data_IF_075001395784
#
_entry.id   IF_075001395784
#
_cell.length_a   1.000
_cell.length_b   1.000
_cell.length_c   1.000
_cell.angle_alpha   90.00
_cell.angle_beta   90.00
_cell.angle_gamma   90.00
#
_symmetry.space_group_name_H-M   'P 1'
#
loop_
_entity.id
_entity.type
_entity.pdbx_description
1 polymer ?
#
# COMPACT_ATOMS: atom_id res chain seq x y z
N UNK A 1 13.72 -9.42 -15.29
CA UNK A 1 13.38 -10.00 -14.06
C UNK A 1 11.78 -9.73 -14.00
N UNK A 2 10.38 -9.98 -14.82
CA UNK A 2 9.35 -9.96 -14.46
C UNK A 2 8.93 -10.83 -13.66
N UNK A 3 8.67 -10.88 -12.30
CA UNK A 3 8.28 -11.52 -11.17
C UNK A 3 7.21 -10.78 -10.25
N UNK A 4 6.32 -11.21 -9.35
CA UNK A 4 5.66 -10.50 -8.45
C UNK A 4 6.55 -10.33 -7.07
N UNK A 5 6.53 -9.76 -6.31
CA UNK A 5 7.50 -9.70 -5.16
C UNK A 5 5.92 -9.76 -4.19
N UNK A 6 6.24 -10.58 -3.32
CA UNK A 6 5.15 -10.41 -2.46
C UNK A 6 6.08 -10.53 -0.98
N UNK A 7 5.54 -9.52 0.16
CA UNK A 7 6.03 -9.17 1.89
C UNK A 7 5.21 -8.84 2.22
N UNK A 8 5.36 -10.03 3.64
CA UNK A 8 4.29 -10.53 4.69
C UNK A 8 4.74 -10.05 5.91
N UNK A 9 4.24 -9.26 6.57
CA UNK A 9 4.35 -8.63 8.16
C UNK A 9 3.55 -8.55 8.95
N UNK A 10 3.73 -9.06 10.19
CA UNK A 10 2.73 -9.13 11.36
C UNK A 10 3.31 -8.19 12.12
N UNK A 11 2.03 -7.26 12.36
CA UNK A 11 2.31 -5.89 13.15
C UNK A 11 1.94 -5.80 14.41
N UNK A 12 2.27 -5.50 15.58
CA UNK A 12 1.66 -5.63 17.17
C UNK A 12 0.63 -3.97 17.04
N UNK A 13 -0.32 -4.03 16.22
CA UNK A 13 -1.10 -2.89 16.10
C UNK A 13 -2.64 -2.88 15.45
N UNK A 14 -3.54 -2.49 15.49
CA UNK A 14 -4.91 -2.36 14.53
C UNK A 14 -4.71 -2.26 13.49
N UNK A 15 -6.02 -2.84 12.41
CA UNK A 15 -6.25 -2.54 11.24
C UNK A 15 -6.18 -1.13 10.93
N UNK A 16 -6.88 -0.22 12.10
CA UNK A 16 -7.04 1.17 11.93
C UNK A 16 -6.09 2.01 12.10
N UNK A 17 -5.14 1.83 12.93
CA UNK A 17 -3.96 2.39 13.22
C UNK A 17 -2.95 2.19 11.87
N UNK A 18 -2.99 0.88 11.28
CA UNK A 18 -1.98 0.72 10.33
C UNK A 18 -2.21 1.53 9.35
N UNK A 19 -4.05 1.49 8.67
CA UNK A 19 -4.15 2.67 7.84
C UNK A 19 -4.13 3.63 7.92
N UNK A 20 -4.64 4.43 9.05
CA UNK A 20 -4.40 5.93 9.34
C UNK A 20 -2.77 6.19 9.07
N UNK A 21 -1.94 5.42 8.95
CA UNK A 21 -0.63 5.92 8.61
C UNK A 21 -0.29 5.52 7.01
N UNK A 22 -0.94 4.87 6.39
CA UNK A 22 -0.66 3.90 5.04
C UNK A 22 -1.34 5.24 4.29
N UNK A 23 -2.16 5.60 4.67
CA UNK A 23 -3.04 6.65 3.88
C UNK A 23 -2.41 8.48 4.38
N UNK A 24 -1.94 8.89 5.29
CA UNK A 24 -1.14 9.89 5.73
C UNK A 24 -0.58 10.48 4.62
N UNK A 25 0.14 9.31 3.40
CA UNK A 25 0.95 10.26 2.59
C UNK A 25 -0.35 10.32 0.81
N UNK A 26 -1.51 10.16 0.96
CA UNK A 26 -2.20 9.76 -0.13
C UNK A 26 -2.91 11.66 0.03
N UNK A 27 -2.86 11.63 -1.01
CA UNK A 27 -3.46 13.23 -1.41
C UNK A 27 -4.47 13.39 -2.94
N UNK A 28 -5.47 14.54 -2.87
CA UNK A 28 -6.15 14.80 -3.65
C UNK A 28 -5.28 15.48 -4.90
N UNK A 29 -5.37 14.94 -6.19
CA UNK A 29 -5.17 16.07 -7.23
C UNK A 29 -5.81 16.42 -8.23
N UNK A 30 -5.85 17.45 -9.11
CA UNK A 30 -6.42 17.03 -10.60
C UNK A 30 -6.68 16.17 -11.23
N UNK A 31 -6.16 15.17 -11.16
CA UNK A 31 -6.04 13.58 -11.84
C UNK A 31 -6.29 12.60 -11.48
N UNK A 32 -7.11 12.76 -10.03
CA UNK A 32 -7.04 11.70 -8.61
C UNK A 32 -6.35 11.62 -7.54
N UNK A 33 -6.48 11.08 -6.77
CA UNK A 33 -5.92 10.47 -6.06
C UNK A 33 -4.84 9.67 -6.41
N UNK A 34 -3.72 10.57 -5.32
CA UNK A 34 -2.42 9.73 -5.81
C UNK A 34 -1.83 9.51 -3.85
N UNK A 35 -1.02 8.35 -3.94
CA UNK A 35 -0.02 7.72 -2.37
C UNK A 35 1.25 8.55 -3.28
N UNK A 36 1.83 9.56 -2.12
CA UNK A 36 2.99 9.92 -2.28
C UNK A 36 4.16 8.05 -1.71
N UNK A 37 5.04 7.97 -2.59
CA UNK A 37 6.27 6.84 -2.20
C UNK A 37 7.55 7.49 -2.09
N UNK A 38 7.91 7.00 -1.26
CA UNK A 38 9.33 7.13 -0.93
C UNK A 38 10.03 6.17 -1.87
N UNK A 39 11.13 7.22 -2.42
CA UNK A 39 11.55 6.23 -3.39
C UNK A 39 12.61 5.40 -2.43
N UNK A 40 12.44 3.86 -3.55
CA UNK A 40 13.59 2.59 -2.64
C UNK A 40 14.27 2.45 -4.06
N UNK A 41 14.93 1.19 -4.47
CA UNK A 41 15.97 1.03 -5.27
C UNK A 41 14.92 0.06 -6.21
N UNK A 42 13.94 0.09 -5.32
CA UNK A 42 12.58 -0.78 -6.51
C UNK A 42 11.70 0.26 -7.09
N UNK A 43 11.26 1.29 -6.56
CA UNK A 43 10.07 2.36 -7.29
C UNK A 43 10.97 3.33 -7.98
N UNK A 44 11.41 3.85 -8.87
CA UNK A 44 11.42 5.58 -9.70
C UNK A 44 10.68 6.14 -9.60
N UNK A 45 9.23 5.60 -9.36
CA UNK A 45 8.45 7.23 -9.04
C UNK A 45 8.12 7.23 -7.72
N UNK A 46 8.09 8.61 -7.32
CA UNK A 46 7.67 9.21 -6.06
C UNK A 46 6.37 8.78 -6.18
N UNK A 47 5.26 8.83 -6.70
CA UNK A 47 3.98 8.52 -6.35
C UNK A 47 3.35 7.66 -7.42
N UNK A 48 2.60 7.21 -6.79
CA UNK A 48 1.66 5.85 -7.39
C UNK A 48 0.21 6.36 -7.65
N UNK A 49 -0.76 6.31 -8.33
CA UNK A 49 -2.12 6.95 -8.35
C UNK A 49 -3.15 5.91 -7.80
N UNK A 50 -3.92 6.16 -7.00
CA UNK A 50 -4.79 5.15 -6.18
C UNK A 50 -6.00 4.97 -7.04
N UNK A 51 -6.01 2.93 -7.47
CA UNK A 51 -6.57 2.22 -8.56
C UNK A 51 -8.03 1.72 -7.32
N UNK A 52 -7.58 1.48 -6.42
CA UNK A 52 -8.51 0.75 -5.43
C UNK A 52 -8.26 0.87 -3.76
N UNK A 53 -9.40 1.54 -3.04
CA UNK A 53 -9.56 2.54 -1.96
C UNK A 53 -10.54 1.34 -1.24
N UNK A 54 -10.73 0.62 -0.18
CA UNK A 54 -11.18 -0.30 0.70
C UNK A 54 -10.76 -0.09 2.06
N UNK A 55 -11.28 1.16 2.82
CA UNK A 55 -10.95 1.20 4.33
C UNK A 55 -11.43 -0.13 4.85
N UNK A 56 -11.21 -0.38 6.11
CA UNK A 56 -9.21 -0.43 6.11
C UNK A 56 -8.48 -1.35 5.75
N UNK A 57 -8.66 -2.15 4.74
CA UNK A 57 -8.31 -3.54 4.84
C UNK A 57 -7.37 -3.40 3.06
N UNK A 58 -8.28 -2.67 2.32
CA UNK A 58 -7.16 -2.71 1.08
C UNK A 58 -7.01 -1.51 0.16
N UNK A 59 -5.44 -0.85 -0.14
CA UNK A 59 -5.12 -0.46 -1.00
C UNK A 59 -4.43 -0.42 -1.70
N UNK A 60 -4.55 -0.37 -3.19
CA UNK A 60 -3.95 -0.67 -4.64
C UNK A 60 -3.37 1.33 -5.17
N UNK A 61 -2.17 0.76 -5.74
CA UNK A 61 -1.99 2.15 -6.47
C UNK A 61 -0.84 1.48 -7.97
N UNK A 62 -1.40 2.56 -8.77
CA UNK A 62 -0.25 2.27 -10.05
C UNK A 62 1.05 3.33 -9.82
N UNK A 63 1.96 2.46 -10.19
CA UNK A 63 3.10 3.42 -10.09
C UNK A 63 4.46 2.92 -11.28
N UNK A 64 3.52 4.04 -12.53
CA UNK A 64 4.39 3.54 -13.55
C UNK A 64 3.79 2.64 -14.38
N UNK A 65 4.46 1.21 -14.17
CA UNK A 65 4.13 -0.02 -15.27
C UNK A 65 3.88 -1.16 -13.94
N UNK A 66 3.74 -0.79 -12.77
CA UNK A 66 3.62 -1.40 -11.92
C UNK A 66 2.50 -1.35 -10.71
N UNK A 67 1.80 -2.67 -9.96
CA UNK A 67 0.88 -2.47 -9.45
C UNK A 67 1.42 -2.65 -7.83
N UNK A 68 0.95 -1.64 -7.28
CA UNK A 68 1.49 -1.66 -5.82
C UNK A 68 0.46 -2.23 -4.55
N UNK A 69 0.19 -2.91 -4.23
CA UNK A 69 -1.19 -3.52 -3.31
C UNK A 69 -0.68 -3.83 -2.34
N UNK A 70 -1.57 -2.78 -1.30
CA UNK A 70 -1.63 -3.25 0.45
C UNK A 70 -3.19 -3.80 1.14
N UNK A 71 -2.34 -5.23 1.96
CA UNK A 71 -3.43 -5.76 2.25
C UNK A 71 -3.95 -5.69 3.81
N UNK A 72 -4.67 -5.16 4.69
CA UNK A 72 -4.64 -5.06 5.67
C UNK A 72 -5.53 -6.39 7.24
N UNK A 73 -5.09 -7.56 7.53
CA UNK A 73 -5.72 -8.75 7.47
C UNK A 73 -5.59 -8.62 9.19
N UNK A 74 -6.67 -8.16 10.07
CA UNK A 74 -6.99 -8.64 11.26
C UNK A 74 -6.49 -10.00 11.35
N UNK A 75 -5.38 -9.69 12.57
CA UNK A 75 -5.36 -11.18 13.48
C UNK A 75 -5.61 -11.17 15.01
N UNK A 76 -5.43 -12.32 15.79
CA UNK A 76 -5.83 -12.26 17.17
C UNK A 76 -5.04 -11.33 17.98
N UNK A 77 -5.13 -10.52 18.92
CA UNK A 77 -4.95 -10.22 20.19
C UNK A 77 -4.57 -8.59 19.59
N UNK A 78 -5.33 -8.15 18.44
CA UNK A 78 -5.26 -6.78 17.90
C UNK A 78 -4.02 -6.60 17.08
N UNK A 79 -3.49 -7.70 16.78
CA UNK A 79 -2.14 -8.26 15.71
C UNK A 79 -2.97 -7.69 14.29
N UNK A 80 -1.67 -7.23 13.39
CA UNK A 80 -2.44 -7.17 11.95
C UNK A 80 -1.61 -7.82 11.01
N UNK A 81 -1.58 -8.41 9.89
CA UNK A 81 -0.78 -8.80 9.13
C UNK A 81 -0.96 -7.90 7.43
N UNK A 82 -0.16 -7.26 7.70
CA UNK A 82 0.20 -6.65 6.08
C UNK A 82 0.79 -7.49 5.54
N UNK A 83 0.07 -7.52 4.70
CA UNK A 83 1.36 -8.09 3.03
C UNK A 83 0.79 -6.81 2.03
N UNK A 84 2.19 -7.37 1.42
CA UNK A 84 2.62 -5.79 0.63
C UNK A 84 2.81 -6.84 -0.70
N UNK A 85 2.49 -6.34 -2.22
CA UNK A 85 2.66 -7.48 -3.40
C UNK A 85 3.18 -6.06 -4.26
N UNK A 86 4.37 -6.55 -5.22
CA UNK A 86 4.56 -5.63 -6.69
C UNK A 86 4.15 -6.56 -7.35
N UNK A 87 3.53 -5.96 -8.04
CA UNK A 87 3.42 -6.86 -9.71
C UNK A 87 3.83 -5.64 -10.83
N UNK A 88 4.24 -6.02 -11.66
CA UNK A 88 4.18 -6.05 -12.90
C UNK A 88 2.80 -4.95 -13.45
#
# INVERSE_FOLDING_TARGET
MTGTMRIERLLPCAPQELWARLIENAEATDRGAVLRLEPTCALKETTGTITRYQSPTLLECRSGERLLRWELLPRADGMTLLVFTVSP
#
